data_IF_002109595191
#
_entry.id   IF_002109595191
#
_cell.length_a   1.000
_cell.length_b   1.000
_cell.length_c   1.000
_cell.angle_alpha   90.00
_cell.angle_beta   90.00
_cell.angle_gamma   90.00
#
_symmetry.space_group_name_H-M   'P 1'
#
loop_
_entity.id
_entity.type
_entity.pdbx_description
1 polymer ?
#
# COMPACT_ATOMS: atom_id res chain seq x y z
N UNK A 1 -1.29 30.67 -10.16
CA UNK A 1 -0.26 30.08 -8.93
C UNK A 1 -0.51 28.97 -8.98
N UNK A 2 0.74 28.17 -9.75
CA UNK A 2 0.88 26.50 -9.85
C UNK A 2 0.86 26.17 -8.10
N UNK A 3 0.17 24.94 -7.82
CA UNK A 3 0.12 24.56 -6.41
C UNK A 3 1.95 24.34 -6.34
N UNK A 4 2.12 24.68 -5.32
CA UNK A 4 3.32 24.39 -4.35
C UNK A 4 3.17 22.59 -4.19
N UNK A 5 4.13 22.07 -4.52
CA UNK A 5 4.67 20.62 -4.64
C UNK A 5 5.31 20.29 -3.15
N UNK A 6 4.77 19.51 -1.86
CA UNK A 6 4.76 19.18 -1.37
C UNK A 6 6.51 18.74 -1.08
N UNK A 7 7.38 19.63 -0.49
CA UNK A 7 8.99 19.70 -0.23
C UNK A 7 9.57 18.12 -0.15
N UNK A 8 8.79 17.44 0.61
CA UNK A 8 8.87 16.37 1.17
C UNK A 8 8.16 14.98 0.64
N UNK A 9 7.52 14.83 -0.23
CA UNK A 9 6.83 13.62 -0.80
C UNK A 9 5.51 13.79 0.30
N UNK A 10 5.09 14.15 1.09
CA UNK A 10 4.12 14.01 2.28
C UNK A 10 2.30 14.10 1.08
N UNK A 11 1.52 13.50 0.92
CA UNK A 11 0.46 13.04 0.35
C UNK A 11 -0.62 13.89 1.19
N UNK A 12 -1.57 14.56 1.82
CA UNK A 12 -2.27 14.92 2.60
C UNK A 12 -3.51 15.29 2.21
N UNK A 13 -4.98 14.71 2.67
CA UNK A 13 -6.38 14.60 2.45
C UNK A 13 -6.29 16.38 2.60
N UNK A 14 -7.21 16.82 1.87
CA UNK A 14 -7.56 18.56 1.60
C UNK A 14 -8.87 18.60 2.26
N UNK A 15 -10.05 17.83 2.20
CA UNK A 15 -11.35 17.81 2.16
C UNK A 15 -12.42 17.71 1.04
N UNK A 16 -11.37 18.10 -0.15
CA UNK A 16 -12.17 17.89 -1.33
C UNK A 16 -12.49 16.94 -1.99
N UNK A 17 -13.24 15.71 -1.77
CA UNK A 17 -13.23 14.56 -2.26
C UNK A 17 -13.56 14.45 -3.86
N UNK A 18 -14.07 15.95 -4.15
CA UNK A 18 -14.74 15.72 -6.08
C UNK A 18 -12.85 15.90 -6.85
N UNK A 19 -12.00 16.28 -5.97
CA UNK A 19 -10.77 16.34 -6.34
C UNK A 19 -9.86 15.28 -6.01
N UNK A 20 -9.80 14.42 -5.33
CA UNK A 20 -9.39 13.53 -5.02
C UNK A 20 -7.83 12.97 -5.48
N UNK A 21 -8.46 12.89 -6.69
CA UNK A 21 -7.32 12.14 -8.32
C UNK A 21 -6.80 13.32 -8.61
N UNK A 22 -7.23 14.62 -8.41
CA UNK A 22 -6.25 15.76 -8.78
C UNK A 22 -5.03 15.67 -7.69
N UNK A 23 -5.25 15.53 -6.53
CA UNK A 23 -4.69 15.96 -5.44
C UNK A 23 -3.71 14.72 -5.66
N UNK A 24 -4.02 13.49 -5.54
CA UNK A 24 -2.89 12.23 -5.47
C UNK A 24 -2.22 13.19 -7.06
N UNK A 25 -2.70 12.88 -8.13
CA UNK A 25 -1.61 13.39 -9.05
C UNK A 25 -0.67 14.29 -8.99
N UNK A 26 -1.30 15.75 -8.52
CA UNK A 26 -0.35 17.26 -8.50
C UNK A 26 0.75 16.63 -7.23
N UNK A 27 0.65 15.77 -6.08
CA UNK A 27 0.94 15.22 -4.81
C UNK A 27 2.73 14.16 -5.30
N UNK A 28 2.48 14.54 -7.17
CA UNK A 28 3.53 13.46 -7.28
C UNK A 28 3.02 11.87 -7.35
N UNK A 29 1.95 11.66 -6.84
CA UNK A 29 1.32 10.07 -6.72
C UNK A 29 0.64 9.55 -7.87
N UNK A 30 0.46 8.36 -7.97
CA UNK A 30 -0.71 7.95 -8.93
C UNK A 30 -1.77 7.12 -8.15
N UNK A 31 -2.77 6.18 -8.71
CA UNK A 31 -3.57 5.38 -8.28
C UNK A 31 -4.20 4.41 -9.25
N UNK A 32 -4.48 3.71 -8.81
CA UNK A 32 -5.02 2.21 -9.34
C UNK A 32 -6.34 2.11 -8.75
N UNK A 33 -7.26 2.19 -9.52
CA UNK A 33 -8.99 2.34 -8.68
C UNK A 33 -10.00 0.98 -9.52
N UNK A 34 -10.90 0.66 -9.22
CA UNK A 34 -11.79 -0.05 -10.02
C UNK A 34 -13.17 0.72 -10.62
N UNK A 35 -12.72 2.44 -10.02
CA UNK A 35 -13.63 3.14 -11.21
C UNK A 35 -14.35 2.92 -12.59
N UNK A 36 -13.47 1.87 -13.12
CA UNK A 36 -14.15 1.75 -14.57
C UNK A 36 -14.58 0.38 -14.75
N UNK A 37 -14.83 -0.65 -13.46
CA UNK A 37 -15.45 -1.85 -13.36
C UNK A 37 -16.99 -1.69 -14.16
N UNK A 38 -17.50 -2.80 -14.56
CA UNK A 38 -18.21 -2.89 -15.50
C UNK A 38 -19.65 -2.44 -15.02
N UNK A 39 -19.77 -2.21 -13.72
CA UNK A 39 -21.24 -1.70 -12.94
C UNK A 39 -20.89 -0.08 -12.28
N UNK A 40 -19.33 0.05 -11.84
CA UNK A 40 -19.38 1.13 -11.75
C UNK A 40 -19.32 2.44 -12.75
N UNK A 41 -18.78 1.65 -13.92
CA UNK A 41 -18.98 2.87 -14.95
C UNK A 41 -19.77 3.67 -15.63
N UNK A 42 -21.33 3.32 -15.33
CA UNK A 42 -22.41 4.51 -15.46
C UNK A 42 -22.98 5.23 -14.12
N UNK A 43 -22.03 4.53 -13.00
CA UNK A 43 -22.49 5.01 -11.63
C UNK A 43 -21.76 6.29 -11.53
N UNK A 44 -20.19 6.27 -12.04
CA UNK A 44 -19.64 7.62 -11.94
C UNK A 44 -18.51 7.30 -10.47
N UNK A 45 -18.61 6.35 -9.58
CA UNK A 45 -18.29 6.26 -8.77
C UNK A 45 -16.58 5.61 -8.12
N UNK A 46 -16.78 6.99 -7.23
CA UNK A 46 -14.88 7.06 -7.21
C UNK A 46 -14.47 6.44 -6.12
N UNK A 47 -13.49 5.19 -6.02
CA UNK A 47 -13.01 4.10 -5.41
C UNK A 47 -11.92 4.92 -3.73
N UNK A 48 -11.50 6.12 -4.44
CA UNK A 48 -10.96 6.75 -3.40
C UNK A 48 -11.17 7.85 -3.08
N UNK A 49 -11.54 8.31 -2.00
CA UNK A 49 -12.39 9.33 -1.56
C UNK A 49 -11.90 9.76 -0.28
N UNK A 50 -11.88 11.27 0.35
CA UNK A 50 -11.54 11.95 1.11
C UNK A 50 -12.68 11.98 1.81
N UNK A 51 -12.36 11.47 3.68
CA UNK A 51 -13.43 11.85 4.19
C UNK A 51 -13.07 12.15 5.59
N UNK A 52 -14.03 12.81 6.69
CA UNK A 52 -13.29 13.72 8.08
C UNK A 52 -13.61 12.40 8.90
N UNK A 53 -12.44 11.87 9.31
CA UNK A 53 -12.41 11.15 10.55
C UNK A 53 -11.97 11.93 12.07
N UNK A 54 -13.09 11.57 12.96
CA UNK A 54 -13.29 12.18 13.91
C UNK A 54 -11.96 12.00 14.99
N UNK A 55 -11.13 10.77 14.96
CA UNK A 55 -10.33 10.59 15.69
C UNK A 55 -9.04 10.90 15.58
N UNK A 56 -8.93 11.46 14.63
CA UNK A 56 -7.35 11.90 14.07
C UNK A 56 -7.73 14.01 14.01
N UNK A 57 -9.41 14.02 13.94
CA UNK A 57 -9.82 15.69 13.58
C UNK A 57 -9.14 16.10 12.40
N UNK A 58 -9.40 15.24 11.47
CA UNK A 58 -8.97 15.43 9.99
C UNK A 58 -9.36 15.10 8.64
N UNK A 59 -9.50 15.08 7.19
CA UNK A 59 -9.56 14.67 6.33
C UNK A 59 -8.54 13.37 5.79
N UNK A 60 -9.16 12.46 5.54
CA UNK A 60 -8.38 11.07 5.46
C UNK A 60 -8.67 10.20 4.11
N UNK A 61 -7.48 9.14 3.51
CA UNK A 61 -8.22 9.24 2.26
C UNK A 61 -9.06 7.36 2.73
N UNK A 62 -9.93 7.61 2.12
CA UNK A 62 -11.17 6.14 2.54
C UNK A 62 -10.37 5.56 0.78
N UNK A 63 -10.86 4.35 1.10
CA UNK A 63 -10.49 3.21 0.11
C UNK A 63 -11.83 1.91 0.37
N UNK A 64 -12.82 2.22 -0.99
CA UNK A 64 -13.66 1.73 -1.15
C UNK A 64 -13.61 0.20 -1.88
N UNK A 65 -13.90 -1.06 -1.46
CA UNK A 65 -13.98 -2.26 -2.56
C UNK A 65 -15.31 -2.57 -2.32
N UNK A 66 -15.86 -3.14 -3.07
CA UNK A 66 -17.18 -3.62 -3.41
C UNK A 66 -16.96 -5.21 -3.76
N UNK A 67 -17.08 -6.45 -2.64
CA UNK A 67 -16.65 -7.70 -2.80
C UNK A 67 -17.41 -8.26 -4.19
N UNK A 68 -18.44 -7.91 -4.80
CA UNK A 68 -19.04 -8.88 -5.85
C UNK A 68 -19.00 -8.00 -7.05
N UNK A 69 -18.53 -6.89 -7.26
CA UNK A 69 -18.33 -6.41 -8.62
C UNK A 69 -17.34 -5.72 -9.19
N UNK A 70 -16.36 -5.03 -8.24
CA UNK A 70 -15.25 -4.62 -8.31
C UNK A 70 -14.03 -5.57 -9.29
N UNK A 71 -13.28 -5.18 -9.45
CA UNK A 71 -12.11 -6.16 -10.06
C UNK A 71 -10.80 -5.48 -10.08
N UNK A 72 -9.52 -5.89 -10.90
CA UNK A 72 -8.28 -5.44 -10.72
C UNK A 72 -8.39 -4.28 -11.80
N UNK A 73 -8.89 -2.92 -12.06
CA UNK A 73 -8.11 -1.44 -12.37
C UNK A 73 -9.66 -1.75 -13.68
N UNK A 74 -10.22 -2.38 -13.63
CA UNK A 74 -11.52 -2.59 -14.80
C UNK A 74 -10.57 -3.57 -16.01
N UNK A 75 -9.52 -4.12 -15.81
CA UNK A 75 -9.39 -5.53 -16.45
C UNK A 75 -9.85 -6.75 -16.90
N UNK A 76 -10.50 -6.68 -17.83
CA UNK A 76 -11.56 -7.58 -17.98
C UNK A 76 -10.82 -9.34 -17.42
N UNK A 77 -9.68 -9.47 -17.67
CA UNK A 77 -9.24 -10.44 -17.94
C UNK A 77 -8.62 -10.66 -16.50
N UNK A 78 -8.93 -10.13 -15.90
CA UNK A 78 -8.57 -10.21 -14.00
C UNK A 78 -9.48 -10.18 -13.31
N UNK A 79 -10.38 -11.78 -12.67
CA UNK A 79 -11.75 -11.29 -12.36
C UNK A 79 -11.82 -12.31 -10.94
N UNK A 80 -10.54 -12.74 -10.39
CA UNK A 80 -10.17 -13.09 -9.11
C UNK A 80 -9.67 -12.31 -8.14
N UNK A 81 -9.52 -10.93 -8.32
CA UNK A 81 -8.86 -10.03 -7.29
C UNK A 81 -9.47 -8.41 -7.44
N UNK A 82 -9.62 -7.62 -6.46
CA UNK A 82 -9.51 -6.20 -6.46
C UNK A 82 -8.82 -5.45 -6.09
N UNK A 83 -8.18 -4.25 -6.62
CA UNK A 83 -7.24 -3.59 -6.21
C UNK A 83 -7.40 -2.25 -6.25
N UNK A 84 -7.42 -1.47 -5.41
CA UNK A 84 -7.70 0.54 -4.90
C UNK A 84 -6.58 0.66 -4.24
N UNK A 85 -5.45 1.18 -5.06
CA UNK A 85 -3.96 1.58 -4.45
C UNK A 85 -3.82 3.26 -4.38
N UNK A 86 -3.06 3.71 -3.66
CA UNK A 86 -2.47 4.95 -4.40
C UNK A 86 -1.18 4.43 -4.34
N UNK A 87 -0.10 4.81 -5.09
CA UNK A 87 1.19 4.67 -5.59
C UNK A 87 2.03 5.55 -6.16
N UNK A 88 3.34 5.54 -6.37
CA UNK A 88 4.38 5.93 -7.21
C UNK A 88 4.49 5.59 -8.08
N UNK A 89 4.96 5.59 -9.41
CA UNK A 89 5.51 4.87 -10.59
C UNK A 89 6.77 5.51 -11.37
N UNK A 90 6.90 5.43 -12.55
CA UNK A 90 7.88 5.91 -13.06
C UNK A 90 7.43 7.35 -14.08
N UNK A 91 6.53 8.12 -13.68
CA UNK A 91 6.59 9.39 -13.62
C UNK A 91 6.50 9.90 -12.26
N UNK A 92 6.62 9.61 -11.17
CA UNK A 92 6.22 10.28 -9.96
C UNK A 92 7.84 10.80 -10.27
N UNK A 93 7.57 11.94 -9.31
CA UNK A 93 9.10 12.71 -8.89
C UNK A 93 10.64 11.13 -8.23
N UNK A 94 11.76 11.79 -8.33
CA UNK A 94 12.52 10.49 -8.25
C UNK A 94 12.73 10.57 -6.82
N UNK A 95 12.30 11.19 -5.72
CA UNK A 95 12.62 11.53 -4.64
C UNK A 95 11.48 10.93 -4.06
N UNK A 96 10.22 10.25 -4.57
CA UNK A 96 9.64 9.12 -4.15
C UNK A 96 9.37 7.87 -4.62
N UNK A 97 10.70 7.52 -5.36
CA UNK A 97 11.12 6.26 -5.69
C UNK A 97 12.29 5.77 -5.47
N UNK A 98 12.81 4.69 -4.83
CA UNK A 98 13.84 4.43 -4.25
C UNK A 98 14.65 3.61 -5.24
N UNK A 99 16.39 4.11 -5.13
CA UNK A 99 17.32 3.23 -6.08
C UNK A 99 18.06 2.99 -5.28
N UNK A 100 18.91 1.90 -6.35
CA UNK A 100 19.74 1.51 -5.79
C UNK A 100 21.22 1.54 -4.72
N UNK A 101 20.97 1.56 -3.77
CA UNK A 101 22.21 1.97 -2.56
C UNK A 101 21.39 3.28 -1.50
N UNK A 102 19.96 3.41 -2.00
CA UNK A 102 19.60 4.32 -1.36
C UNK A 102 18.83 3.54 0.21
N UNK A 103 18.19 4.54 1.04
CA UNK A 103 17.82 4.34 2.33
C UNK A 103 16.79 5.14 2.23
N UNK A 104 15.44 4.59 2.06
CA UNK A 104 13.87 5.48 2.01
C UNK A 104 13.19 5.07 3.45
N UNK A 105 12.52 6.17 4.24
CA UNK A 105 11.55 6.01 5.21
C UNK A 105 10.31 6.54 4.70
N UNK A 106 9.68 5.15 4.53
CA UNK A 106 8.13 5.48 4.48
C UNK A 106 7.13 5.78 5.79
N UNK A 107 6.37 6.68 6.03
CA UNK A 107 5.11 6.74 7.01
C UNK A 107 4.03 6.91 6.51
N UNK A 108 3.11 6.45 7.24
CA UNK A 108 1.69 6.66 7.20
C UNK A 108 0.95 6.16 8.13
N UNK A 109 -0.23 6.55 7.89
CA UNK A 109 -1.75 5.94 9.13
C UNK A 109 -2.41 5.32 8.27
N UNK A 110 -3.03 4.78 9.11
CA UNK A 110 -4.17 3.48 8.73
C UNK A 110 -5.39 3.29 9.52
N UNK A 111 -6.53 3.08 9.19
CA UNK A 111 -7.49 2.30 9.80
C UNK A 111 -8.30 1.53 9.09
N UNK A 112 -8.35 0.19 10.08
CA UNK A 112 -9.33 -1.09 9.50
C UNK A 112 -10.39 -0.75 9.73
N UNK A 113 -11.71 -0.94 9.40
CA UNK A 113 -13.05 -0.84 9.95
C UNK A 113 -13.52 -2.03 10.75
N UNK A 114 -14.21 -1.71 11.91
CA UNK A 114 -14.46 -3.18 12.76
C UNK A 114 -14.99 -4.19 12.11
N UNK A 115 -15.58 -3.81 11.00
CA UNK A 115 -15.94 -5.16 10.64
C UNK A 115 -14.67 -5.69 8.91
N UNK A 116 -13.73 -5.06 8.84
CA UNK A 116 -12.85 -5.74 8.31
C UNK A 116 -12.84 -7.02 8.14
N UNK A 117 -12.86 -7.63 7.19
CA UNK A 117 -12.65 -9.18 6.63
C UNK A 117 -11.45 -9.14 5.79
N UNK A 118 -10.22 -10.55 6.19
CA UNK A 118 -8.96 -10.91 5.21
C UNK A 118 -9.73 -12.33 4.27
N UNK A 119 -9.27 -12.22 3.73
CA UNK A 119 -9.12 -13.81 2.73
C UNK A 119 -8.06 -14.79 3.49
N UNK A 120 -8.17 -15.85 3.13
CA UNK A 120 -7.15 -16.99 2.81
C UNK A 120 -6.19 -16.91 2.38
N UNK A 121 -5.88 -15.73 1.21
CA UNK A 121 -5.20 -15.84 -0.07
C UNK A 121 -4.05 -14.54 0.48
N UNK A 122 -4.84 -13.20 0.23
CA UNK A 122 -4.16 -12.17 0.33
C UNK A 122 -5.11 -11.05 0.90
N UNK A 123 -4.82 -10.10 1.50
CA UNK A 123 -5.19 -8.29 1.91
C UNK A 123 -4.45 -7.74 1.68
N UNK A 124 -3.50 -6.64 1.02
CA UNK A 124 -2.49 -6.20 1.56
C UNK A 124 -2.55 -5.13 1.24
N UNK A 125 -2.27 -4.59 1.85
CA UNK A 125 -2.64 -3.13 2.77
C UNK A 125 -1.37 -2.44 2.19
N UNK A 126 -0.24 -2.86 1.94
CA UNK A 126 0.69 -1.70 1.19
C UNK A 126 2.04 -2.98 0.68
N UNK A 127 2.74 -2.22 -0.08
CA UNK A 127 3.33 -3.28 -1.33
C UNK A 127 4.58 -2.14 -1.73
N UNK A 128 5.71 -2.72 -1.19
CA UNK A 128 7.30 -2.14 -2.17
C UNK A 128 7.45 -3.52 -2.92
N UNK A 129 7.09 -2.35 -4.24
CA UNK A 129 7.36 -3.24 -5.36
C UNK A 129 8.07 -2.52 -6.43
N UNK A 130 8.88 -3.57 -7.27
CA UNK A 130 9.91 -3.07 -8.18
C UNK A 130 9.25 -2.40 -9.17
N UNK A 131 9.46 -1.11 -9.91
CA UNK A 131 9.49 -1.08 -10.99
C UNK A 131 10.09 -1.19 -12.52
N UNK A 132 9.22 -1.42 -13.37
CA UNK A 132 9.97 -2.24 -14.66
C UNK A 132 10.59 -1.29 -15.47
N UNK A 133 11.83 -2.31 -16.30
CA UNK A 133 12.54 -1.20 -17.37
C UNK A 133 11.62 -1.17 -18.76
N UNK A 134 12.10 -0.29 -19.95
CA UNK A 134 11.22 0.15 -20.59
C UNK A 134 10.85 -1.38 -21.86
N UNK A 135 11.78 -2.53 -21.70
CA UNK A 135 11.95 -3.55 -22.29
C UNK A 135 10.79 -4.36 -21.62
N UNK A 136 9.94 -4.18 -20.41
CA UNK A 136 9.04 -4.96 -19.98
C UNK A 136 9.88 -6.59 -19.17
N UNK A 137 11.00 -6.55 -19.47
CA UNK A 137 11.73 -7.73 -18.26
C UNK A 137 12.48 -7.85 -16.87
N UNK A 138 12.10 -6.43 -16.21
CA UNK A 138 12.51 -6.73 -15.04
C UNK A 138 11.34 -7.37 -13.88
N UNK A 139 12.16 -8.12 -12.82
CA UNK A 139 11.50 -9.10 -12.22
C UNK A 139 10.80 -7.99 -11.10
N UNK A 140 9.39 -7.78 -12.25
CA UNK A 140 8.29 -7.16 -11.10
C UNK A 140 7.14 -7.54 -11.04
N UNK A 141 6.67 -9.30 -11.52
CA UNK A 141 5.66 -9.86 -11.18
C UNK A 141 4.92 -9.79 -9.74
N UNK A 142 5.89 -9.90 -8.70
CA UNK A 142 5.61 -9.87 -6.97
C UNK A 142 6.06 -8.97 -6.24
N UNK A 143 5.26 -8.19 -5.42
CA UNK A 143 5.98 -6.97 -4.71
C UNK A 143 6.38 -7.56 -3.51
N UNK A 144 8.50 -6.94 -3.56
CA UNK A 144 9.41 -7.08 -2.49
C UNK A 144 8.97 -7.27 -0.68
N UNK A 145 8.25 -6.46 -0.77
CA UNK A 145 7.50 -6.45 0.96
C UNK A 145 6.05 -5.69 0.71
N UNK A 146 5.55 -6.80 1.85
CA UNK A 146 4.07 -6.44 1.47
C UNK A 146 3.54 -6.32 3.30
N UNK A 147 2.53 -5.61 3.59
CA UNK A 147 1.62 -5.47 4.91
C UNK A 147 0.66 -6.14 4.40
N UNK A 148 0.44 -7.09 4.88
CA UNK A 148 -0.92 -8.66 4.51
C UNK A 148 -1.54 -8.08 5.29
N UNK A 149 -2.86 -8.29 5.92
CA UNK A 149 -4.06 -8.89 6.60
C UNK A 149 -4.66 -10.35 5.53
N UNK A 150 -5.00 -11.42 6.70
CA UNK A 150 -4.75 -12.75 6.33
C UNK A 150 -5.61 -13.60 7.48
N UNK A 151 -6.44 -14.32 6.94
CA UNK A 151 -7.20 -15.05 7.74
C UNK A 151 -6.78 -16.88 7.20
N UNK A 152 -5.99 -17.22 8.52
CA UNK A 152 -5.93 -19.01 8.53
C UNK A 152 -6.42 -19.82 8.50
N UNK A 153 -6.44 -20.97 8.02
CA UNK A 153 -7.85 -21.99 7.71
C UNK A 153 -8.50 -22.43 9.07
N UNK A 154 -8.14 -21.72 9.96
CA UNK A 154 -8.58 -21.54 11.46
C UNK A 154 -9.84 -20.75 12.00
N UNK A 155 -9.52 -20.06 10.72
CA UNK A 155 -10.69 -18.27 11.10
C UNK A 155 -10.17 -17.49 12.10
N UNK A 156 -8.69 -17.54 12.39
CA UNK A 156 -7.54 -16.46 13.01
C UNK A 156 -7.19 -15.60 12.08
N UNK A 157 -7.17 -14.19 12.11
CA UNK A 157 -6.91 -13.15 11.63
C UNK A 157 -5.70 -12.36 11.97
N UNK A 158 -4.77 -12.45 11.24
CA UNK A 158 -3.08 -11.74 11.23
C UNK A 158 -3.02 -10.92 10.39
N UNK A 159 -1.92 -9.69 11.06
CA UNK A 159 -1.14 -8.70 9.65
C UNK A 159 0.12 -9.17 10.03
N UNK A 160 0.21 -9.51 8.84
CA UNK A 160 1.81 -10.17 8.38
C UNK A 160 2.70 -9.06 7.58
N UNK A 161 4.20 -9.15 7.62
CA UNK A 161 5.23 -8.79 7.12
C UNK A 161 5.53 -9.84 6.17
N UNK A 162 5.56 -9.80 4.89
CA UNK A 162 6.09 -10.76 4.27
C UNK A 162 7.04 -9.76 3.18
N UNK A 163 7.84 -11.19 3.13
CA UNK A 163 9.00 -10.81 1.77
C UNK A 163 8.84 -12.00 0.80
N UNK A 164 8.97 -11.07 -0.45
CA UNK A 164 9.11 -12.34 -2.01
C UNK A 164 10.67 -12.47 -2.36
N UNK A 165 11.04 -13.60 -1.64
CA UNK A 165 12.63 -13.58 -2.32
C UNK A 165 12.89 -13.94 -3.87
N UNK A 166 13.59 -12.73 -4.62
CA UNK A 166 13.80 -13.00 -5.87
C UNK A 166 14.06 -14.37 -6.06
N UNK A 167 13.59 -14.80 -7.39
CA UNK A 167 13.39 -16.22 -7.88
C UNK A 167 13.25 -17.63 -6.34
N UNK A 168 12.33 -16.63 -5.52
CA UNK A 168 12.17 -17.65 -4.61
C UNK A 168 10.47 -17.97 -4.10
N UNK A 169 10.32 -18.34 -2.64
CA UNK A 169 8.90 -18.31 -2.66
C UNK A 169 8.57 -16.92 -1.24
N UNK A 170 7.58 -16.54 -1.55
CA UNK A 170 7.08 -15.54 -0.42
C UNK A 170 7.18 -16.39 1.24
N UNK A 171 7.99 -15.37 1.98
CA UNK A 171 8.00 -16.13 3.50
C UNK A 171 7.27 -14.53 4.45
N UNK A 172 6.89 -14.93 5.43
CA UNK A 172 6.20 -14.26 6.32
C UNK A 172 7.65 -14.17 7.81
N UNK A 173 7.85 -12.87 7.48
CA UNK A 173 9.04 -12.08 8.38
C UNK A 173 8.44 -12.85 9.89
N UNK A 174 7.01 -11.50 10.37
CA UNK A 174 6.43 -11.29 11.43
C UNK A 174 5.22 -11.60 11.27
N UNK A 175 4.29 -11.53 12.21
CA UNK A 175 2.80 -11.89 12.25
C UNK A 175 2.41 -11.19 14.07
N UNK A 176 1.59 -10.55 13.40
CA UNK A 176 0.66 -10.11 14.94
C UNK A 176 -1.03 -10.52 14.79
N UNK A 177 -1.36 -10.29 15.79
CA UNK A 177 -3.19 -10.45 15.37
C UNK A 177 -3.77 -9.30 14.93
N UNK A 178 -4.60 -9.91 14.04
CA UNK A 178 -5.26 -8.39 13.57
C UNK A 178 -6.42 -7.45 14.43
N UNK A 179 -6.49 -8.30 15.31
CA UNK A 179 -7.96 -7.86 16.34
C UNK A 179 -7.12 -6.25 16.65
N UNK A 180 -6.33 -5.91 17.19
CA UNK A 180 -5.74 -4.87 17.75
C UNK A 180 -6.18 -3.55 16.75
N UNK A 181 -5.63 -4.07 15.64
CA UNK A 181 -5.70 -2.64 14.57
C UNK A 181 -7.29 -2.51 13.87
N UNK A 182 -8.38 -3.27 14.46
CA UNK A 182 -10.20 -3.01 13.58
C UNK A 182 -10.67 -2.01 14.83
N UNK A 183 -10.78 -0.66 14.01
CA UNK A 183 -11.21 0.35 14.45
C UNK A 183 -10.37 1.44 15.35
N UNK A 184 -8.66 0.71 14.92
CA UNK A 184 -8.18 1.68 15.71
C UNK A 184 -6.89 2.89 14.88
N UNK A 185 -6.55 3.60 14.84
CA UNK A 185 -5.57 3.96 13.75
C UNK A 185 -4.21 3.69 14.50
N UNK A 186 -3.97 3.18 13.64
CA UNK A 186 -2.46 2.93 13.64
C UNK A 186 -1.00 3.88 13.03
N UNK A 187 0.04 4.17 13.43
CA UNK A 187 0.72 4.93 12.42
C UNK A 187 2.22 3.53 12.00
N UNK A 188 2.52 3.56 10.61
CA UNK A 188 3.42 2.37 10.41
C UNK A 188 4.60 3.40 9.66
N UNK A 189 5.87 3.24 10.26
CA UNK A 189 7.24 3.57 9.84
C UNK A 189 7.83 2.84 9.56
N UNK A 190 8.49 2.40 8.19
CA UNK A 190 9.00 1.51 7.16
C UNK A 190 10.43 2.39 6.82
N UNK A 191 11.47 1.50 6.91
CA UNK A 191 12.63 2.19 6.64
C UNK A 191 13.33 1.17 5.60
N UNK A 192 13.71 1.34 4.82
CA UNK A 192 14.14 0.37 3.63
C UNK A 192 15.02 0.45 2.96
N UNK A 193 16.63 0.10 3.20
CA UNK A 193 17.59 0.48 2.37
C UNK A 193 17.72 -0.58 1.14
N UNK A 194 17.88 -0.39 0.03
CA UNK A 194 17.65 -0.63 -0.98
C UNK A 194 19.25 -1.28 -1.74
N UNK A 195 18.97 -2.51 -2.35
CA UNK A 195 20.20 -3.42 -3.22
C UNK A 195 20.20 -4.85 -2.43
N UNK A 196 20.88 -5.32 -3.03
CA UNK A 196 21.10 -7.41 -2.41
C UNK A 196 21.62 -7.09 -1.47
N UNK A 197 22.77 -6.40 -0.69
CA UNK A 197 22.69 -6.74 0.52
C UNK A 197 21.52 -5.28 1.65
N UNK A 198 20.40 -5.15 1.39
CA UNK A 198 19.85 -4.12 1.92
C UNK A 198 19.12 -4.64 3.37
N UNK A 199 17.88 -3.69 3.54
CA UNK A 199 17.40 -4.34 5.08
C UNK A 199 16.38 -3.63 5.32
N UNK A 200 15.26 -4.33 6.04
CA UNK A 200 13.97 -3.75 6.59
C UNK A 200 13.72 -3.64 7.61
N UNK A 201 13.13 -2.80 8.30
CA UNK A 201 12.62 -2.68 9.65
C UNK A 201 11.17 -1.87 9.41
N UNK A 202 9.97 -2.26 9.93
CA UNK A 202 8.93 -1.66 10.15
C UNK A 202 8.31 -1.50 11.45
N UNK A 203 8.09 -0.30 11.75
CA UNK A 203 7.27 -0.21 13.56
C UNK A 203 6.15 -0.17 13.00
N UNK A 204 4.89 -0.25 13.68
CA UNK A 204 3.82 -0.39 14.15
C UNK A 204 3.33 0.70 15.46
N UNK A 205 2.86 1.29 15.00
CA UNK A 205 2.59 1.82 16.60
C UNK A 205 0.59 2.49 16.88
N UNK A 206 0.13 1.98 17.80
CA UNK A 206 -1.36 2.24 17.96
C UNK A 206 -1.26 3.51 18.33
N UNK A 207 -2.00 4.64 17.83
CA UNK A 207 -1.99 6.10 18.10
C UNK A 207 -2.36 6.43 19.24
N UNK A 208 -3.96 6.09 19.84
CA UNK A 208 -4.26 6.20 20.77
C UNK A 208 -3.57 6.15 22.18
N UNK A 209 -2.49 5.35 22.29
CA UNK A 209 -1.92 5.00 23.81
C UNK A 209 -0.54 4.78 23.29
N UNK A 210 0.05 5.10 22.12
CA UNK A 210 1.47 4.58 21.98
C UNK A 210 1.50 2.83 21.60
N UNK A 211 1.02 2.09 22.00
CA UNK A 211 1.50 1.06 21.92
C UNK A 211 1.82 0.06 20.87
N UNK A 212 3.41 -0.34 20.73
CA UNK A 212 3.99 -1.15 19.80
C UNK A 212 3.00 -2.18 19.32
N UNK A 213 2.37 -2.15 18.24
CA UNK A 213 1.76 -3.37 17.47
C UNK A 213 2.17 -4.82 16.87
N UNK A 214 3.15 -3.88 16.40
CA UNK A 214 4.61 -4.55 15.38
C UNK A 214 5.76 -4.23 15.47
N UNK A 215 6.68 -4.90 15.54
CA UNK A 215 8.32 -4.41 15.59
C UNK A 215 8.95 -5.19 14.65
N UNK A 216 9.27 -5.22 13.28
CA UNK A 216 10.12 -5.55 12.62
C UNK A 216 11.94 -5.25 12.42
N UNK A 217 12.92 -6.00 12.89
CA UNK A 217 14.30 -5.26 12.16
C UNK A 217 14.73 -4.59 12.88
N UNK A 218 16.07 -4.30 12.07
CA UNK A 218 16.26 -4.04 11.08
C UNK A 218 16.79 -5.82 10.67
N UNK A 219 15.97 -5.94 9.70
CA UNK A 219 16.39 -7.32 9.15
C UNK A 219 17.20 -7.17 8.00
N UNK A 220 18.21 -8.12 8.03
CA UNK A 220 19.37 -8.23 6.42
C UNK A 220 19.02 -8.77 5.09
N UNK A 221 18.39 -8.41 4.43
CA UNK A 221 17.99 -9.11 2.99
C UNK A 221 18.07 -8.53 1.63
N UNK A 222 17.86 -9.43 1.08
CA UNK A 222 17.80 -8.61 -0.69
C UNK A 222 16.75 -7.88 -0.80
N UNK A 223 16.71 -6.46 -1.14
CA UNK A 223 16.06 -5.34 -1.44
C UNK A 223 15.97 -4.87 -2.24
N UNK A 224 16.07 -5.82 -3.21
CA UNK A 224 16.49 -5.46 -4.65
C UNK A 224 15.30 -6.42 -5.75
N UNK A 225 15.37 -6.06 -6.94
CA UNK A 225 14.94 -6.90 -8.15
C UNK A 225 15.49 -6.92 -9.03
N UNK A 226 15.70 -7.86 -9.86
CA UNK A 226 16.41 -7.96 -11.22
C UNK A 226 16.04 -7.01 -12.18
N UNK A 227 16.61 -6.13 -13.03
CA UNK A 227 16.67 -5.33 -13.53
C UNK A 227 15.41 -4.06 -13.45
N UNK A 228 15.22 -4.08 -12.48
CA UNK A 228 14.41 -3.16 -12.18
C UNK A 228 15.11 -1.75 -12.31
N UNK A 229 13.69 -0.50 -12.06
CA UNK A 229 14.51 0.92 -11.97
C UNK A 229 14.50 1.09 -11.13
N UNK A 230 13.70 0.92 -9.99
CA UNK A 230 13.89 1.51 -8.75
C UNK A 230 12.55 0.71 -8.23
N UNK A 231 12.56 0.73 -6.81
CA UNK A 231 11.24 -0.03 -5.75
C UNK A 231 10.19 1.44 -5.89
N UNK A 232 8.88 1.33 -5.62
CA UNK A 232 8.00 1.88 -4.95
C UNK A 232 6.67 1.63 -4.48
N UNK A 233 6.51 2.45 -3.33
CA UNK A 233 5.32 1.96 -2.08
C UNK A 233 3.83 2.26 -3.14
N UNK A 234 3.05 1.39 -2.58
CA UNK A 234 2.06 1.63 -2.77
C UNK A 234 0.74 1.22 -1.47
N UNK A 235 -0.11 1.89 -1.35
CA UNK A 235 -0.95 2.02 -0.07
C UNK A 235 -2.70 1.97 -0.92
N UNK A 236 -3.52 0.96 0.16
CA UNK A 236 -4.83 0.84 0.06
C UNK A 236 -5.06 -0.35 -0.07
N UNK A 237 -5.69 -1.40 -0.62
CA UNK A 237 -6.55 -2.68 -0.36
C UNK A 237 -6.10 -3.17 -2.04
N UNK A 238 -5.40 -4.19 -1.88
CA UNK A 238 -5.53 -5.20 -3.06
C UNK A 238 -5.93 -6.75 -2.51
N UNK A 239 -6.60 -7.58 -2.79
CA UNK A 239 -7.00 -8.42 -2.60
C UNK A 239 -7.67 -9.56 -3.19
N UNK A 240 -7.38 -10.97 -2.67
CA UNK A 240 -8.17 -11.84 -3.99
C UNK A 240 -9.24 -12.46 -3.30
#
# INVERSE_FOLDING_TARGET
LKPEQPVDGTLTADGNSAKTYDLIKRSGYNHEAPDSSREHKTAHFQHIQQVYDNQLDKYVFAFFIHATIDDDRGLTNITDRQRNEIKTDNKSPKSLVGQKGETMVFRWKFCLPVGFQTTTKFSHLHQLKGIDNSSGTADVSSPLITLTAYSNSKGGQQLRVRYDKRGGSTSTLISTDLADFLGNWVEVEEKACFGENGSCEVIITRIKDGKVLLKLGPEKMDMWRTDCTGLRPKWGIYRY
#
